data_IF_984816584477
#
_entry.id   IF_984816584477
#
_cell.length_a   1.000
_cell.length_b   1.000
_cell.length_c   1.000
_cell.angle_alpha   90.00
_cell.angle_beta   90.00
_cell.angle_gamma   90.00
#
_symmetry.space_group_name_H-M   'P 1'
#
loop_
_entity.id
_entity.type
_entity.pdbx_description
1 polymer ?
#
# COMPACT_ATOMS: atom_id res chain seq x y z
N UNK A 1 9.61 28.59 8.19
CA UNK A 1 9.18 26.93 8.45
C UNK A 1 8.98 26.24 7.59
N UNK A 2 9.39 25.16 8.16
CA UNK A 2 9.91 23.66 7.23
C UNK A 2 8.76 22.99 6.92
N UNK A 3 8.48 23.01 5.50
CA UNK A 3 7.36 22.75 4.99
C UNK A 3 7.58 20.96 5.55
N UNK A 4 6.28 20.83 6.11
CA UNK A 4 5.81 19.74 6.92
C UNK A 4 5.86 18.47 5.38
N UNK A 5 6.84 17.50 5.48
CA UNK A 5 6.83 16.03 4.22
C UNK A 5 5.56 15.54 4.20
N UNK A 6 4.58 15.32 3.48
CA UNK A 6 3.42 15.13 3.07
C UNK A 6 3.99 13.79 2.23
N UNK A 7 3.23 12.19 2.85
CA UNK A 7 3.66 11.26 2.29
C UNK A 7 2.12 10.27 1.69
N UNK A 8 2.51 9.63 1.02
CA UNK A 8 0.75 8.36 0.41
C UNK A 8 -0.58 9.37 0.32
N UNK A 9 -1.35 9.15 -0.37
CA UNK A 9 -2.63 9.30 -0.96
C UNK A 9 -3.72 7.88 -1.36
N UNK A 10 -4.37 7.66 -0.37
CA UNK A 10 -5.38 6.75 -0.96
C UNK A 10 -7.10 7.36 -0.81
N UNK A 11 -7.63 6.48 -2.05
CA UNK A 11 -8.91 7.78 -2.01
C UNK A 11 -9.82 6.06 -1.95
N UNK A 12 -11.21 6.04 -1.68
CA UNK A 12 -12.07 5.33 -1.85
C UNK A 12 -13.46 5.02 -1.83
N UNK A 13 -14.21 3.95 -1.57
CA UNK A 13 -15.66 4.19 -1.57
C UNK A 13 -16.09 5.33 -3.11
N UNK A 14 -17.44 5.27 -3.17
CA UNK A 14 -18.30 6.59 -3.97
C UNK A 14 -19.34 7.52 -3.53
N UNK A 15 -19.40 8.72 -3.67
CA UNK A 15 -20.16 9.58 -3.14
C UNK A 15 -22.01 9.06 -2.96
N UNK A 16 -22.00 9.56 -1.31
CA UNK A 16 -21.63 10.15 -0.51
C UNK A 16 -21.05 9.15 0.58
N UNK A 17 -20.59 8.07 0.42
CA UNK A 17 -19.37 7.49 1.59
C UNK A 17 -18.45 7.32 0.82
N UNK A 18 -17.84 7.81 0.45
CA UNK A 18 -16.08 8.85 0.10
C UNK A 18 -15.29 8.83 1.24
N UNK A 19 -13.84 8.39 0.93
CA UNK A 19 -13.26 8.64 2.25
C UNK A 19 -11.87 8.74 1.51
N UNK A 20 -10.63 9.75 1.83
CA UNK A 20 -9.36 9.74 1.76
C UNK A 20 -8.57 9.85 2.80
N UNK A 21 -7.26 8.91 2.58
CA UNK A 21 -6.22 8.63 3.49
C UNK A 21 -4.93 9.30 3.41
N UNK A 22 -4.50 10.19 4.13
CA UNK A 22 -2.89 10.67 3.29
C UNK A 22 -2.13 11.29 5.14
N UNK A 23 -0.87 11.44 4.89
CA UNK A 23 0.46 11.32 5.77
C UNK A 23 0.79 12.58 5.48
N UNK A 24 1.01 13.29 6.38
CA UNK A 24 1.48 15.09 6.64
C UNK A 24 2.40 15.03 8.07
N UNK A 25 3.95 15.21 8.17
CA UNK A 25 4.21 15.10 9.38
C UNK A 25 4.46 14.09 10.23
N UNK A 26 4.69 12.98 9.58
CA UNK A 26 4.57 12.00 10.08
C UNK A 26 3.52 11.11 11.03
N UNK A 27 2.06 12.40 10.67
CA UNK A 27 0.75 11.68 11.17
C UNK A 27 -0.11 11.15 9.81
N UNK A 28 -0.73 10.38 10.42
CA UNK A 28 -1.91 9.67 8.85
C UNK A 28 -3.44 10.29 9.44
N UNK A 29 -3.94 10.90 8.50
CA UNK A 29 -4.79 11.90 8.67
C UNK A 29 -5.88 10.73 7.51
N UNK A 30 -7.62 10.99 8.03
CA UNK A 30 -8.44 10.70 6.99
C UNK A 30 -9.19 11.79 6.92
N UNK A 31 -10.48 11.55 6.00
CA UNK A 31 -11.55 12.55 5.92
C UNK A 31 -12.93 11.59 5.05
N UNK A 32 -13.75 11.61 5.47
CA UNK A 32 -14.81 11.11 5.12
C UNK A 32 -16.05 11.99 4.14
N UNK A 33 -17.18 11.93 3.59
CA UNK A 33 -17.83 12.39 2.69
C UNK A 33 -17.92 13.55 2.38
N UNK A 34 -18.02 14.50 2.55
CA UNK A 34 -17.77 15.66 1.04
C UNK A 34 -16.08 16.01 1.45
N UNK A 35 -15.74 15.27 0.10
CA UNK A 35 -13.83 15.28 -0.21
C UNK A 35 -13.38 16.96 -0.24
N UNK A 36 -14.47 17.91 -0.94
CA UNK A 36 -13.69 19.25 -0.89
C UNK A 36 -13.59 20.11 0.59
N UNK A 37 -14.30 19.38 1.84
CA UNK A 37 -13.60 19.77 3.23
C UNK A 37 -12.62 19.24 4.21
N UNK A 38 -12.06 18.58 3.62
CA UNK A 38 -11.20 17.48 4.26
C UNK A 38 -10.16 18.25 4.64
N UNK A 39 -9.43 19.57 4.15
CA UNK A 39 -8.95 20.07 4.71
C UNK A 39 -8.90 20.78 6.06
N UNK A 40 -10.45 21.16 6.72
CA UNK A 40 -11.27 21.58 7.77
C UNK A 40 -11.59 20.31 8.44
N UNK A 41 -12.01 19.64 7.88
CA UNK A 41 -12.65 18.06 8.77
C UNK A 41 -11.88 17.04 8.78
N UNK A 42 -10.29 17.16 8.60
CA UNK A 42 -9.62 15.48 8.80
C UNK A 42 -9.72 15.43 10.33
N UNK A 43 -9.63 14.18 10.33
CA UNK A 43 -8.87 13.34 11.67
C UNK A 43 -7.75 13.21 11.79
N UNK A 44 -7.39 12.90 12.81
CA UNK A 44 -5.90 12.46 13.16
C UNK A 44 -6.28 11.37 13.32
N UNK A 45 -5.72 10.05 12.95
CA UNK A 45 -5.63 8.37 13.28
C UNK A 45 -4.81 8.21 14.06
N UNK A 46 -2.89 8.46 14.03
CA UNK A 46 -1.94 7.82 14.57
C UNK A 46 -0.88 8.82 14.07
N UNK A 47 -0.17 8.92 14.97
CA UNK A 47 1.53 9.67 14.41
C UNK A 47 1.98 8.10 14.65
N UNK A 48 2.80 8.16 13.38
CA UNK A 48 3.28 6.50 13.06
C UNK A 48 4.60 6.48 12.62
N UNK A 49 5.30 7.54 11.75
CA UNK A 49 6.28 7.82 10.96
C UNK A 49 5.94 6.76 9.65
N UNK A 50 5.09 6.89 9.58
CA UNK A 50 4.92 5.89 7.87
C UNK A 50 5.10 6.60 6.82
N UNK A 51 5.80 6.01 5.73
CA UNK A 51 5.99 6.53 4.56
C UNK A 51 4.78 5.75 3.33
N UNK A 52 3.88 4.56 3.36
CA UNK A 52 2.62 4.58 2.80
C UNK A 52 1.34 4.74 3.63
N UNK A 53 0.56 4.72 3.26
CA UNK A 53 -1.22 4.50 3.29
C UNK A 53 -2.41 4.03 2.46
N UNK A 54 -3.11 3.16 3.28
CA UNK A 54 -4.59 3.09 2.23
C UNK A 54 -5.08 2.51 2.60
N UNK A 55 -6.69 2.26 1.73
CA UNK A 55 -7.92 2.66 2.66
C UNK A 55 -8.78 0.80 2.24
N UNK A 56 -9.40 0.49 2.57
CA UNK A 56 -10.96 0.20 2.25
C UNK A 56 -12.28 0.80 2.57
N UNK A 57 -13.23 0.12 2.68
CA UNK A 57 -14.41 0.89 2.94
C UNK A 57 -14.78 1.81 4.62
N UNK A 58 -13.90 1.14 4.88
CA UNK A 58 -13.76 1.04 6.72
C UNK A 58 -13.28 1.63 7.41
N UNK A 59 -12.01 1.33 6.73
CA UNK A 59 -10.64 1.11 7.77
C UNK A 59 -9.01 1.93 6.97
N UNK A 60 -8.66 2.69 7.57
CA UNK A 60 -7.26 3.40 7.10
C UNK A 60 -6.11 2.30 7.61
N UNK A 61 -5.31 2.25 6.50
CA UNK A 61 -3.69 1.44 6.76
C UNK A 61 -2.55 2.31 6.42
N UNK A 62 -1.78 1.82 7.31
CA UNK A 62 -0.35 2.49 7.36
C UNK A 62 0.37 1.57 7.51
N UNK A 63 2.16 1.77 6.96
CA UNK A 63 2.98 1.21 7.00
C UNK A 63 4.12 2.16 7.72
N UNK A 64 4.06 1.95 9.22
CA UNK A 64 5.15 2.55 10.16
C UNK A 64 6.42 2.58 9.90
N UNK A 65 7.11 3.12 8.87
CA UNK A 65 8.84 3.10 8.16
C UNK A 65 9.62 2.58 9.43
N UNK A 66 10.10 3.65 10.37
CA UNK A 66 10.68 3.24 11.01
C UNK A 66 10.22 2.42 12.57
N UNK A 67 8.59 2.51 12.87
CA UNK A 67 8.42 1.51 13.97
C UNK A 67 7.91 0.05 13.88
N UNK A 68 8.62 -0.23 12.13
CA UNK A 68 8.49 -1.46 11.76
C UNK A 68 6.37 -1.86 11.60
N UNK A 69 5.91 -1.14 11.84
CA UNK A 69 4.45 -1.32 12.50
C UNK A 69 3.49 -1.43 10.99
N UNK A 70 3.03 -2.31 10.59
CA UNK A 70 1.54 -2.90 9.87
C UNK A 70 0.28 -2.24 10.49
N UNK A 71 -0.34 -0.95 10.53
CA UNK A 71 -1.18 -0.88 11.35
C UNK A 71 -2.65 -0.36 10.73
N UNK A 72 -4.12 -0.43 11.66
CA UNK A 72 -5.42 0.04 10.84
C UNK A 72 -5.77 1.13 11.86
N UNK A 73 -6.73 1.48 11.10
CA UNK A 73 -7.65 2.50 12.61
C UNK A 73 -8.68 2.64 11.43
N UNK A 74 -10.05 2.63 12.23
CA UNK A 74 -11.23 2.95 11.48
C UNK A 74 -11.05 4.63 11.01
N UNK A 75 -11.69 5.10 9.84
CA UNK A 75 -11.53 6.02 8.76
C UNK A 75 -12.20 7.35 9.61
N UNK A 76 -13.45 6.82 10.13
CA UNK A 76 -13.95 7.39 11.48
C UNK A 76 -12.76 8.22 12.49
N UNK A 77 -11.37 7.38 12.54
CA UNK A 77 -11.18 7.15 14.27
C UNK A 77 -10.65 5.97 15.20
N UNK A 78 -9.78 6.32 15.80
CA UNK A 78 -9.14 5.16 16.85
C UNK A 78 -9.35 5.64 18.01
N UNK A 79 -9.33 6.86 18.27
CA UNK A 79 -8.87 7.79 19.57
C UNK A 79 -7.32 7.34 20.09
N UNK A 80 -6.93 7.29 19.12
CA UNK A 80 -4.97 6.89 19.42
C UNK A 80 -5.07 5.55 19.66
N UNK A 81 -6.01 4.23 19.62
CA UNK A 81 -5.55 3.07 19.72
C UNK A 81 -5.45 2.25 18.52
N UNK A 82 -4.39 2.49 17.54
CA UNK A 82 -4.90 1.87 16.51
C UNK A 82 -4.73 0.27 16.70
N UNK A 83 -4.96 -0.82 15.57
CA UNK A 83 -4.92 -2.07 15.36
C UNK A 83 -3.63 -1.95 14.71
N UNK A 84 -3.02 -2.96 15.25
CA UNK A 84 -1.27 -3.67 14.80
C UNK A 84 -1.64 -5.04 14.44
N UNK A 85 -1.63 -4.53 12.64
CA UNK A 85 -2.02 -5.69 11.69
C UNK A 85 -0.55 -6.67 11.57
N UNK A 86 0.86 -6.15 11.75
CA UNK A 86 1.99 -6.56 11.92
C UNK A 86 2.84 -6.14 12.65
N UNK A 87 4.05 -6.14 13.61
CA UNK A 87 4.80 -5.70 14.12
C UNK A 87 6.48 -6.48 13.44
N UNK A 88 7.35 -5.63 13.58
CA UNK A 88 8.61 -6.06 13.56
C UNK A 88 8.74 -6.60 12.20
N UNK A 89 8.57 -5.24 11.23
CA UNK A 89 8.87 -5.53 9.80
C UNK A 89 9.65 -4.68 9.41
N UNK A 90 10.71 -4.87 8.33
CA UNK A 90 11.80 -4.23 8.15
C UNK A 90 11.24 -2.90 7.31
N UNK A 91 11.50 -1.81 7.74
CA UNK A 91 10.91 -0.88 7.28
C UNK A 91 10.55 -0.92 5.86
N UNK A 92 8.87 -1.16 6.06
CA UNK A 92 8.13 -1.07 5.34
C UNK A 92 7.47 -0.06 4.35
N UNK A 93 7.59 0.17 3.32
CA UNK A 93 7.52 1.75 2.44
C UNK A 93 6.59 1.62 1.45
N UNK A 94 5.68 0.51 1.13
CA UNK A 94 4.58 0.53 0.47
C UNK A 94 3.63 -0.57 0.45
N UNK A 95 2.22 -0.35 0.75
CA UNK A 95 1.33 -0.83 1.01
C UNK A 95 0.01 -0.93 -0.25
N UNK A 96 -0.75 -2.25 0.12
CA UNK A 96 -1.80 -2.08 -0.48
C UNK A 96 -2.91 -2.81 -0.08
N UNK A 97 -4.52 -2.61 -0.22
CA UNK A 97 -5.38 -3.26 0.18
C UNK A 97 -6.54 -3.79 -0.50
N UNK A 98 -7.27 -5.10 -0.65
CA UNK A 98 -8.09 -5.55 -1.09
C UNK A 98 -9.21 -6.12 -0.61
N UNK A 99 -9.69 -5.24 0.80
CA UNK A 99 -10.86 -5.34 1.62
C UNK A 99 -10.27 -6.97 2.68
N UNK A 100 -9.99 -7.71 2.02
CA UNK A 100 -9.73 -9.03 2.81
C UNK A 100 -8.02 -9.06 3.50
N UNK A 101 -7.22 -8.67 2.59
CA UNK A 101 -5.69 -9.01 3.01
C UNK A 101 -5.21 -6.95 2.60
N UNK A 102 -3.96 -7.13 3.21
CA UNK A 102 -3.22 -6.10 3.29
C UNK A 102 -2.18 -6.62 3.31
N UNK A 103 -1.41 -6.10 2.10
CA UNK A 103 -0.04 -6.79 1.51
C UNK A 103 0.87 -5.30 1.46
N UNK A 104 2.06 -5.49 1.88
CA UNK A 104 2.87 -4.55 1.83
C UNK A 104 4.17 -5.45 1.29
N UNK A 105 5.49 -4.24 1.19
CA UNK A 105 6.55 -4.16 0.64
C UNK A 105 7.53 -4.01 2.15
N UNK A 106 8.69 -4.50 2.20
CA UNK A 106 9.51 -4.26 2.88
C UNK A 106 11.15 -3.84 2.40
N UNK A 107 11.75 -2.99 3.04
CA UNK A 107 13.22 -2.59 2.48
C UNK A 107 13.88 -3.54 1.72
N UNK A 108 14.35 -4.45 2.33
CA UNK A 108 14.96 -5.76 1.71
C UNK A 108 13.46 -7.00 1.16
N UNK A 109 12.98 -5.81 -0.16
CA UNK A 109 12.33 -6.55 -1.20
C UNK A 109 11.74 -7.70 -0.98
N UNK A 110 10.51 -7.98 0.71
CA UNK A 110 10.05 -9.12 0.73
C UNK A 110 8.68 -8.64 0.33
N UNK A 111 7.96 -9.08 -0.78
CA UNK A 111 6.40 -9.13 -0.47
C UNK A 111 5.65 -9.83 0.55
N UNK A 112 5.03 -9.25 1.34
CA UNK A 112 4.80 -9.98 3.00
C UNK A 112 2.62 -9.58 3.21
N UNK A 113 2.02 -10.65 3.37
CA UNK A 113 0.76 -10.42 3.62
C UNK A 113 0.19 -10.57 4.42
N UNK A 114 -0.95 -10.25 5.40
CA UNK A 114 -1.75 -10.80 6.28
C UNK A 114 -3.56 -10.21 6.14
N UNK A 115 -4.20 -11.05 6.48
CA UNK A 115 -5.52 -10.68 6.96
C UNK A 115 -5.75 -9.21 6.97
N UNK A 116 -6.66 -8.43 6.68
CA UNK A 116 -7.49 -7.19 7.13
C UNK A 116 -7.03 -6.58 8.66
N UNK A 117 -7.91 -8.16 9.27
CA UNK A 117 -7.89 -8.04 10.69
C UNK A 117 -6.65 -8.85 11.42
N UNK A 118 -5.30 -9.11 10.96
CA UNK A 118 -4.79 -8.67 11.51
C UNK A 118 -4.10 -10.74 11.48
N UNK A 119 -2.45 -11.32 11.81
CA UNK A 119 -2.18 -12.46 11.60
C UNK A 119 -1.45 -12.98 12.39
N UNK A 120 -1.52 -12.10 13.42
CA UNK A 120 -1.05 -13.07 15.37
C UNK A 120 0.46 -12.86 15.15
N UNK A 121 1.28 -11.75 14.42
CA UNK A 121 2.32 -11.94 14.00
C UNK A 121 3.19 -13.09 13.09
N UNK A 122 2.51 -13.29 12.78
CA UNK A 122 2.71 -14.72 11.68
C UNK A 122 2.73 -14.24 9.73
N UNK A 123 3.37 -13.08 9.67
CA UNK A 123 2.63 -12.69 7.81
C UNK A 123 3.32 -13.58 7.09
N UNK A 124 2.76 -13.87 6.04
CA UNK A 124 2.88 -14.64 4.96
C UNK A 124 3.48 -13.97 3.69
N UNK A 125 4.85 -14.34 3.50
CA UNK A 125 6.04 -14.22 2.71
C UNK A 125 5.24 -14.89 1.09
N UNK A 126 5.06 -13.83 0.49
CA UNK A 126 4.21 -14.72 -0.90
C UNK A 126 5.95 -14.04 -1.81
N UNK A 127 6.44 -13.58 -1.91
CA UNK A 127 7.99 -13.15 -2.62
C UNK A 127 9.08 -12.55 -2.22
N UNK A 128 10.14 -13.34 -1.88
CA UNK A 128 11.56 -12.70 -1.49
C UNK A 128 12.42 -12.44 -2.79
N UNK A 129 13.28 -11.29 -2.63
CA UNK A 129 14.26 -11.42 -3.52
C UNK A 129 13.85 -10.82 -4.79
N UNK A 130 12.89 -9.63 -4.68
CA UNK A 130 12.24 -8.99 -5.65
C UNK A 130 13.13 -8.03 -6.66
N UNK A 131 13.95 -7.20 -6.19
CA UNK A 131 14.43 -6.01 -6.59
C UNK A 131 15.39 -5.66 -5.45
N UNK A 132 16.35 -4.42 -6.27
CA UNK A 132 17.06 -3.74 -4.95
C UNK A 132 16.10 -3.04 -3.94
N UNK A 133 17.05 -3.04 -2.99
CA UNK A 133 15.94 -2.26 -1.83
C UNK A 133 16.33 -0.85 -2.00
N UNK A 134 16.99 -0.33 -2.90
CA UNK A 134 17.43 0.94 -2.97
C UNK A 134 16.46 1.89 -3.61
N UNK A 135 15.52 0.88 -4.71
CA UNK A 135 14.51 1.48 -5.91
C UNK A 135 13.07 1.48 -5.76
N UNK A 136 12.38 2.41 -5.28
CA UNK A 136 11.02 2.49 -4.58
C UNK A 136 10.28 2.08 -5.95
N UNK A 137 9.90 1.16 -5.17
CA UNK A 137 8.99 -0.31 -6.15
C UNK A 137 7.05 0.30 -5.70
N UNK A 138 6.17 0.07 -6.32
CA UNK A 138 4.79 0.13 -6.01
C UNK A 138 4.15 -1.48 -6.06
N UNK A 139 2.97 -1.46 -5.13
CA UNK A 139 2.26 -2.99 -5.41
C UNK A 139 1.11 -2.48 -4.95
N UNK A 140 0.39 -3.18 -5.88
CA UNK A 140 -1.59 -2.97 -5.63
C UNK A 140 -1.90 -4.46 -5.72
N UNK A 141 -2.73 -4.43 -4.54
CA UNK A 141 -3.81 -6.07 -4.59
C UNK A 141 -5.07 -5.82 -4.87
N UNK A 142 -5.70 -6.57 -6.00
CA UNK A 142 -7.05 -6.31 -6.72
C UNK A 142 -7.46 -7.48 -6.86
N UNK A 143 -8.48 -7.68 -6.64
CA UNK A 143 -9.33 -9.05 -6.30
C UNK A 143 -8.66 -10.08 -5.51
N UNK A 144 -7.99 -11.33 -6.39
CA UNK A 144 -7.42 -12.30 -6.00
C UNK A 144 -5.97 -12.27 -6.00
N UNK A 145 -5.42 -10.98 -7.04
CA UNK A 145 -4.26 -11.13 -7.20
C UNK A 145 -3.49 -9.78 -6.65
N UNK A 146 -2.08 -10.04 -6.33
CA UNK A 146 -1.20 -9.04 -5.87
C UNK A 146 0.05 -8.50 -7.29
N UNK A 147 -0.09 -7.59 -8.02
CA UNK A 147 1.32 -7.16 -8.71
C UNK A 147 1.61 -6.14 -8.11
N UNK A 148 3.13 -5.81 -8.48
CA UNK A 148 4.17 -5.03 -8.47
C UNK A 148 5.41 -4.87 -9.61
N UNK A 149 5.96 -3.44 -9.32
CA UNK A 149 7.38 -3.07 -10.60
C UNK A 149 8.11 -3.74 -9.86
N UNK A 150 9.28 -4.08 -10.54
CA UNK A 150 10.68 -4.61 -10.34
C UNK A 150 11.35 -3.29 -10.83
N UNK A 151 11.54 -2.19 -10.81
CA UNK A 151 12.25 -1.56 -11.38
C UNK A 151 13.61 -1.39 -11.76
N UNK A 152 14.58 -2.29 -10.82
CA UNK A 152 15.96 -2.39 -11.67
C UNK A 152 16.10 -3.71 -12.90
N UNK A 153 15.38 -4.67 -12.03
CA UNK A 153 14.75 -5.69 -13.41
C UNK A 153 14.14 -5.42 -14.23
N UNK A 154 13.35 -4.39 -14.39
CA UNK A 154 12.85 -3.95 -15.44
C UNK A 154 11.47 -5.16 -16.09
N UNK A 155 10.79 -5.39 -14.80
CA UNK A 155 9.59 -6.25 -14.67
C UNK A 155 8.54 -5.79 -14.09
N UNK A 156 7.20 -6.40 -14.69
CA UNK A 156 6.04 -5.97 -13.83
C UNK A 156 5.50 -7.62 -13.02
N UNK A 157 5.40 -8.07 -12.07
CA UNK A 157 5.53 -9.29 -11.77
C UNK A 157 3.91 -9.20 -11.17
N UNK A 158 3.59 -10.49 -10.75
CA UNK A 158 2.17 -11.09 -10.50
C UNK A 158 2.33 -12.40 -8.97
N UNK A 159 1.48 -12.29 -8.26
CA UNK A 159 1.00 -13.34 -7.58
C UNK A 159 -0.25 -13.54 -7.23
N UNK A 160 -0.89 -14.28 -6.82
CA UNK A 160 -1.91 -14.81 -6.28
C UNK A 160 -2.31 -14.48 -5.20
N UNK A 161 -3.26 -13.11 -4.46
CA UNK A 161 -3.08 -12.89 -2.99
C UNK A 161 -3.10 -14.31 -1.75
N UNK A 162 -3.47 -15.12 -2.47
CA UNK A 162 -3.72 -16.57 -1.70
C UNK A 162 -2.27 -16.92 -1.29
N UNK A 163 -1.43 -17.04 -2.25
CA UNK A 163 -0.07 -17.60 -2.25
C UNK A 163 0.43 -17.58 -3.54
N UNK A 164 1.65 -17.80 -4.16
CA UNK A 164 2.46 -17.91 -5.34
C UNK A 164 3.68 -19.13 -4.96
N UNK A 165 3.81 -19.81 -3.60
CA UNK A 165 5.06 -20.82 -3.15
C UNK A 165 6.57 -19.90 -4.03
N UNK A 166 6.43 -18.43 -3.35
CA UNK A 166 7.74 -17.88 -3.86
C UNK A 166 8.00 -18.22 -4.96
N UNK A 167 6.95 -18.43 -6.35
CA UNK A 167 6.74 -18.36 -7.80
C UNK A 167 6.21 -17.13 -8.55
N UNK A 168 6.49 -16.16 -7.97
CA UNK A 168 5.96 -15.13 -8.88
C UNK A 168 5.66 -14.50 -10.17
N UNK A 169 4.87 -14.80 -11.28
CA UNK A 169 5.25 -14.84 -12.62
C UNK A 169 5.51 -13.54 -13.33
N UNK A 170 6.32 -13.31 -14.12
CA UNK A 170 6.87 -12.34 -15.02
C UNK A 170 5.86 -11.53 -15.78
N UNK A 171 4.78 -10.95 -15.76
CA UNK A 171 3.95 -10.29 -17.31
C UNK A 171 4.07 -9.26 -18.18
N UNK A 172 5.17 -8.31 -17.60
CA UNK A 172 5.82 -7.49 -18.62
C UNK A 172 7.29 -7.26 -18.22
N UNK A 173 8.27 -7.38 -19.56
CA UNK A 173 9.55 -6.67 -19.21
C UNK A 173 10.14 -5.61 -20.11
N UNK A 174 11.06 -5.40 -19.63
CA UNK A 174 11.89 -4.32 -20.30
C UNK A 174 11.00 -3.17 -19.72
N UNK A 175 10.92 -2.93 -19.03
CA UNK A 175 9.99 -1.87 -17.90
C UNK A 175 11.03 -0.87 -16.89
N UNK A 176 12.05 -1.37 -17.56
CA UNK A 176 13.48 -0.34 -16.51
C UNK A 176 12.72 0.69 -15.76
N UNK A 177 13.10 1.51 -14.71
CA UNK A 177 12.39 2.47 -14.11
C UNK A 177 11.65 2.30 -13.78
N UNK A 178 10.33 1.18 -14.18
CA UNK A 178 8.58 0.90 -13.80
C UNK A 178 8.61 1.67 -12.51
N UNK A 179 7.68 2.47 -12.15
CA UNK A 179 7.34 3.49 -10.83
C UNK A 179 5.85 2.86 -10.48
N UNK A 180 4.91 3.72 -10.21
CA UNK A 180 3.94 3.59 -9.71
C UNK A 180 3.02 2.02 -10.39
N UNK A 181 1.84 1.82 -9.38
CA UNK A 181 1.19 0.68 -10.55
C UNK A 181 -0.25 0.96 -10.12
N UNK A 182 -0.96 0.57 -10.56
CA UNK A 182 -2.30 0.33 -10.12
C UNK A 182 -3.34 -0.33 -10.74
N UNK A 183 -4.45 -1.09 -10.45
CA UNK A 183 -5.12 -2.15 -10.67
C UNK A 183 -6.83 -2.08 -10.62
N UNK A 184 -7.50 -2.33 -11.67
CA UNK A 184 -8.70 -2.37 -11.96
C UNK A 184 -9.30 -4.07 -12.22
N UNK A 185 -10.63 -4.12 -12.11
CA UNK A 185 -10.86 -5.67 -12.10
C UNK A 185 -10.77 -6.13 -13.49
N UNK A 186 -10.46 -5.68 -14.53
CA UNK A 186 -10.12 -6.06 -15.72
C UNK A 186 -8.84 -5.51 -16.31
N UNK A 187 -8.11 -4.64 -15.45
CA UNK A 187 -6.56 -4.73 -16.16
C UNK A 187 -5.57 -3.90 -15.51
N UNK A 188 -4.33 -4.18 -15.27
CA UNK A 188 -3.07 -3.53 -14.38
C UNK A 188 -2.29 -2.75 -15.27
N UNK A 189 -2.16 -1.24 -14.86
CA UNK A 189 -1.50 -0.43 -15.74
C UNK A 189 -0.27 0.12 -14.40
N UNK A 190 0.71 0.58 -15.23
CA UNK A 190 2.09 1.15 -14.51
C UNK A 190 2.84 2.20 -15.53
N UNK A 191 3.59 2.94 -14.39
CA UNK A 191 3.99 4.03 -15.45
C UNK A 191 5.89 3.44 -15.75
N UNK A 192 6.08 3.61 -16.81
CA UNK A 192 7.80 3.34 -17.20
C UNK A 192 8.07 4.91 -17.71
N UNK A 193 9.37 4.50 -18.36
CA UNK A 193 10.21 6.01 -19.54
C UNK A 193 9.39 6.03 -20.32
N UNK A 194 8.24 5.15 -21.19
CA UNK A 194 7.61 5.16 -22.16
C UNK A 194 5.93 5.88 -22.03
N UNK A 195 5.98 6.52 -20.84
CA UNK A 195 4.64 6.53 -20.44
C UNK A 195 3.75 5.10 -19.40
N UNK A 196 2.93 5.55 -19.57
CA UNK A 196 1.25 4.71 -19.15
C UNK A 196 1.53 3.50 -20.16
N UNK A 197 2.08 1.99 -18.82
CA UNK A 197 1.64 0.79 -19.95
C UNK A 197 0.44 0.41 -19.16
N UNK A 198 -0.33 -0.55 -20.27
CA UNK A 198 -1.32 -1.82 -18.85
C UNK A 198 -0.93 -2.76 -19.75
N UNK A 199 -1.64 -3.71 -19.14
CA UNK A 199 -2.19 -5.10 -19.24
C UNK A 199 -3.58 -5.90 -18.76
N UNK A 200 -4.20 -6.64 -20.33
CA UNK A 200 -5.43 -7.08 -19.40
C UNK A 200 -5.75 -8.42 -18.65
N UNK A 201 -6.34 -8.27 -17.64
CA UNK A 201 -6.41 -8.98 -16.62
C UNK A 201 -6.97 -10.50 -16.89
#
# INVERSE_FOLDING_TARGET
MSAASSFGLAFGGQAPNQAIVWGEAATVYACQGDLSKCASSKVTLVQAMARAVALDDTSAYWAGYDTGAIGQCPIAGCAGNPTIIASGQTQPDALSVNGIHVVWRTNNSILTKCTSTGCSATPTVLASSQDDATVPSSVVAQGGDVFWTNPTAGTVMKCPVAGCSGKPVVIATGQTSAAGIGATTTAVYWLSTSGLMSLPR
#
